data_IF_967973882632
#
_entry.id   IF_967973882632
#
_cell.length_a   1.000
_cell.length_b   1.000
_cell.length_c   1.000
_cell.angle_alpha   90.00
_cell.angle_beta   90.00
_cell.angle_gamma   90.00
#
_symmetry.space_group_name_H-M   'P 1'
#
loop_
_entity.id
_entity.type
_entity.pdbx_description
1 polymer ?
#
# COMPACT_ATOMS: atom_id res chain seq x y z
N UNK A 1 5.24 18.30 -10.64
CA UNK A 1 4.88 17.34 -9.20
C UNK A 1 6.04 17.48 -8.37
N UNK A 2 6.29 18.05 -7.20
CA UNK A 2 6.85 18.46 -6.86
C UNK A 2 7.52 17.29 -5.38
N UNK A 3 8.90 17.10 -4.97
CA UNK A 3 9.18 16.41 -4.63
C UNK A 3 9.19 16.22 -2.98
N UNK A 4 8.85 16.17 -2.08
CA UNK A 4 8.80 16.64 -0.56
C UNK A 4 9.62 15.80 0.15
N UNK A 5 9.79 14.38 -0.20
CA UNK A 5 10.72 13.27 0.57
C UNK A 5 10.59 12.46 0.31
N UNK A 6 12.39 11.89 0.47
CA UNK A 6 12.73 10.59 -0.43
C UNK A 6 13.86 10.24 1.03
N UNK A 7 13.54 8.86 0.58
CA UNK A 7 14.59 7.90 1.87
C UNK A 7 14.98 6.82 0.64
N UNK A 8 16.24 6.17 1.06
CA UNK A 8 16.48 5.29 0.39
C UNK A 8 15.97 5.17 -1.20
N UNK A 9 15.28 4.14 -1.35
CA UNK A 9 15.06 4.26 -2.65
C UNK A 9 13.61 4.61 -3.16
N UNK A 10 12.83 4.95 -1.76
CA UNK A 10 11.30 5.71 -1.89
C UNK A 10 11.42 7.07 -2.21
N UNK A 11 10.43 7.31 -2.95
CA UNK A 11 10.11 9.04 -2.91
C UNK A 11 8.89 9.29 -2.95
N UNK A 12 8.70 10.51 -2.22
CA UNK A 12 7.46 10.98 -2.20
C UNK A 12 7.09 12.46 -3.03
N UNK A 13 5.95 12.81 -3.89
CA UNK A 13 5.95 13.95 -4.22
C UNK A 13 4.71 14.29 -4.00
N UNK A 14 4.46 15.76 -4.13
CA UNK A 14 3.28 16.49 -3.95
C UNK A 14 2.87 16.96 -4.97
N UNK A 15 1.43 16.24 -5.43
CA UNK A 15 0.66 16.91 -6.69
C UNK A 15 -0.31 18.16 -6.53
N UNK A 16 0.13 19.61 -6.04
CA UNK A 16 -0.96 20.44 -5.53
C UNK A 16 -2.23 20.93 -6.21
N UNK A 17 -2.38 20.47 -7.63
CA UNK A 17 -3.82 20.72 -8.10
C UNK A 17 -4.38 19.97 -8.12
N UNK A 18 -4.21 18.11 -7.54
CA UNK A 18 -4.97 17.61 -7.21
C UNK A 18 -4.94 17.04 -5.87
N UNK A 19 -4.21 17.83 -4.54
CA UNK A 19 -4.39 18.02 -3.56
C UNK A 19 -4.10 16.47 -2.80
N UNK A 20 -3.38 16.11 -3.77
CA UNK A 20 -2.78 14.22 -3.16
C UNK A 20 -1.35 14.64 -3.34
N UNK A 21 -0.55 13.55 -3.02
CA UNK A 21 0.61 12.94 -3.07
C UNK A 21 1.13 11.61 -3.96
N UNK A 22 2.12 11.01 -4.21
CA UNK A 22 1.74 10.22 -4.79
C UNK A 22 3.79 9.23 -4.47
N UNK A 23 3.73 8.45 -4.23
CA UNK A 23 4.98 7.51 -3.57
C UNK A 23 5.04 6.55 -4.97
N UNK A 24 6.36 6.76 -4.71
CA UNK A 24 7.12 5.75 -5.83
C UNK A 24 8.26 5.64 -5.63
N UNK A 25 8.51 3.68 -5.65
CA UNK A 25 9.96 3.01 -5.62
C UNK A 25 10.43 3.22 -6.85
N UNK A 26 11.75 3.62 -6.55
CA UNK A 26 12.69 4.14 -8.15
C UNK A 26 12.90 2.89 -8.53
N UNK A 27 13.08 1.80 -7.61
CA UNK A 27 13.32 0.23 -8.46
C UNK A 27 12.45 -0.15 -9.13
N UNK A 28 11.93 0.33 -9.53
CA UNK A 28 10.89 0.03 -10.40
C UNK A 28 10.03 0.79 -11.77
N UNK A 29 9.57 0.40 -12.55
CA UNK A 29 9.27 1.74 -13.75
C UNK A 29 8.09 2.55 -12.71
N UNK A 30 7.88 3.75 -13.80
CA UNK A 30 7.21 4.73 -12.72
C UNK A 30 5.42 3.76 -12.70
N UNK A 31 5.07 3.41 -14.44
CA UNK A 31 3.72 3.24 -14.22
C UNK A 31 3.63 2.34 -13.21
N UNK A 32 4.35 1.31 -12.85
CA UNK A 32 4.18 -0.05 -12.08
C UNK A 32 4.60 0.12 -10.75
N UNK A 33 5.65 1.27 -10.50
CA UNK A 33 5.85 1.22 -8.42
C UNK A 33 5.38 2.64 -8.17
N UNK A 34 4.15 3.39 -8.90
CA UNK A 34 3.90 4.11 -8.04
C UNK A 34 2.61 4.37 -7.73
N UNK A 35 2.05 5.11 -6.54
CA UNK A 35 0.78 5.03 -6.33
C UNK A 35 0.43 6.73 -5.91
N UNK A 36 -1.15 6.77 -5.94
CA UNK A 36 -1.51 8.35 -5.16
C UNK A 36 -2.09 7.74 -4.34
N UNK A 37 -1.93 8.52 -3.03
CA UNK A 37 -2.54 8.61 -1.63
C UNK A 37 -2.80 9.84 -1.25
N UNK A 38 -4.21 10.33 -0.09
CA UNK A 38 -4.61 11.32 0.13
C UNK A 38 -3.80 12.46 0.86
N UNK A 39 -3.18 12.08 1.96
CA UNK A 39 -2.64 12.69 3.14
C UNK A 39 -0.99 12.55 3.13
N UNK A 40 -0.48 13.48 3.57
CA UNK A 40 1.12 13.01 3.76
C UNK A 40 1.60 11.81 4.83
N UNK A 41 0.65 11.87 5.68
CA UNK A 41 0.90 11.03 7.14
C UNK A 41 0.73 9.36 6.07
N UNK A 42 -0.50 9.33 5.85
CA UNK A 42 -0.87 8.21 4.85
C UNK A 42 0.29 7.94 3.88
N UNK A 43 1.03 8.96 3.25
CA UNK A 43 1.98 8.22 2.46
C UNK A 43 3.51 8.29 3.21
N UNK A 44 3.44 8.88 4.61
CA UNK A 44 4.91 8.32 4.62
C UNK A 44 4.87 7.27 5.71
N UNK A 45 3.71 6.39 5.78
CA UNK A 45 3.46 5.13 6.30
C UNK A 45 3.34 4.24 5.33
N UNK A 46 3.11 4.58 4.26
CA UNK A 46 3.39 3.73 3.46
C UNK A 46 4.75 3.48 2.76
N UNK A 47 6.20 4.79 2.77
CA UNK A 47 7.27 4.40 2.96
C UNK A 47 7.49 3.57 3.89
N UNK A 48 7.48 3.91 5.44
CA UNK A 48 7.67 3.25 6.31
C UNK A 48 7.35 1.99 6.28
N UNK A 49 6.37 1.28 5.80
CA UNK A 49 5.53 -0.27 5.52
C UNK A 49 6.68 -0.32 4.60
N UNK A 50 7.10 0.35 3.45
CA UNK A 50 7.84 -0.82 2.39
C UNK A 50 9.03 -1.16 2.76
N UNK A 51 9.95 0.16 3.40
CA UNK A 51 11.24 -0.04 3.97
C UNK A 51 11.49 -0.82 4.74
N UNK A 52 10.22 -1.59 6.05
CA UNK A 52 10.66 -1.84 6.95
C UNK A 52 9.57 -3.76 6.69
N UNK A 53 9.06 -4.03 5.24
CA UNK A 53 8.56 -4.95 4.93
C UNK A 53 7.48 -5.11 5.90
N UNK A 54 6.66 -4.07 6.23
CA UNK A 54 5.31 -4.11 7.50
C UNK A 54 4.27 -4.43 6.25
N UNK A 55 3.59 -5.20 7.44
CA UNK A 55 1.95 -5.35 7.09
C UNK A 55 0.98 -4.63 8.21
N UNK A 56 0.87 -3.65 8.06
CA UNK A 56 -0.26 -3.04 8.86
C UNK A 56 -1.14 -3.88 9.23
N UNK A 57 -2.21 -4.18 10.45
CA UNK A 57 -3.19 -4.55 10.38
C UNK A 57 -4.66 -3.60 10.36
N UNK A 58 -4.81 -2.68 10.78
CA UNK A 58 -6.07 -1.82 10.64
C UNK A 58 -5.65 -0.97 9.49
N UNK A 59 -5.49 -1.43 8.06
CA UNK A 59 -5.81 -0.50 7.08
C UNK A 59 -6.93 -1.02 5.93
N UNK A 60 -7.86 -0.40 5.23
CA UNK A 60 -8.04 -1.02 4.19
C UNK A 60 -7.52 -1.28 3.05
N UNK A 61 -8.35 -2.31 2.53
CA UNK A 61 -7.66 -3.16 1.29
C UNK A 61 -7.08 -1.85 -0.03
N UNK A 62 -7.90 -1.29 -0.46
CA UNK A 62 -6.47 0.09 -1.04
C UNK A 62 -4.75 0.12 -0.53
N UNK A 63 -5.12 0.77 0.73
CA UNK A 63 -3.66 0.67 1.37
C UNK A 63 -2.90 -0.56 0.81
N UNK A 64 -3.30 -2.09 1.50
CA UNK A 64 -2.73 -2.82 0.77
C UNK A 64 -2.33 -3.53 -0.62
N UNK A 65 -3.02 -2.97 -1.04
CA UNK A 65 -2.78 -3.16 -2.51
C UNK A 65 -1.73 -2.22 -3.14
N UNK A 66 -1.73 -0.87 -2.32
CA UNK A 66 -0.59 -0.05 -2.75
C UNK A 66 0.63 -0.23 -2.33
N UNK A 67 0.68 -1.27 -1.61
CA UNK A 67 2.19 -2.03 -0.72
C UNK A 67 2.51 -2.90 -1.84
N UNK A 68 1.52 -3.71 -2.14
CA UNK A 68 1.69 -4.58 -2.71
C UNK A 68 2.21 -4.19 -4.56
N UNK A 69 1.52 -2.80 -4.47
CA UNK A 69 1.88 -2.46 -5.82
C UNK A 69 3.78 -2.11 -5.69
N UNK A 70 3.78 -1.16 -4.98
CA UNK A 70 5.05 -0.68 -4.21
C UNK A 70 6.47 -2.00 -4.42
N UNK A 71 6.35 -2.58 -3.69
CA UNK A 71 6.97 -3.31 -3.05
C UNK A 71 7.81 -4.29 -4.20
N UNK A 72 9.06 -4.38 -4.88
CA UNK A 72 9.67 -5.24 -5.58
C UNK A 72 10.01 -6.37 -4.99
N UNK A 73 9.57 -6.82 -3.33
CA UNK A 73 9.68 -8.22 -2.53
C UNK A 73 8.86 -9.22 -2.91
N UNK A 74 8.80 -10.19 -3.77
CA UNK A 74 8.25 -11.49 -3.79
C UNK A 74 7.42 -11.63 -2.61
N UNK A 75 7.81 -12.10 -1.74
CA UNK A 75 7.78 -12.86 -0.56
C UNK A 75 6.70 -11.85 -0.08
N UNK A 76 7.09 -10.54 -0.07
CA UNK A 76 6.16 -9.53 1.05
C UNK A 76 4.90 -9.57 -0.18
N UNK A 77 5.18 -9.31 -1.39
CA UNK A 77 3.85 -9.14 -1.77
C UNK A 77 2.94 -10.12 -1.69
N UNK A 78 3.49 -11.39 -1.57
CA UNK A 78 2.45 -12.71 -1.46
C UNK A 78 2.08 -12.47 -0.17
N UNK A 79 2.57 -12.32 0.89
CA UNK A 79 1.88 -12.45 2.46
C UNK A 79 0.73 -11.35 2.21
N UNK A 80 0.98 -10.14 1.01
CA UNK A 80 -0.29 -9.35 1.16
C UNK A 80 -1.28 -9.28 0.69
N UNK A 81 -0.69 -10.24 -0.14
CA UNK A 81 -1.98 -11.22 -0.81
C UNK A 81 -2.57 -12.55 0.24
N UNK A 82 -2.02 -13.07 0.64
CA UNK A 82 -2.43 -13.96 1.54
C UNK A 82 -3.76 -13.40 2.43
N UNK A 83 -2.98 -11.95 2.71
CA UNK A 83 -3.45 -10.98 3.77
C UNK A 83 -4.75 -10.98 3.29
N UNK A 84 -5.46 -10.36 1.80
CA UNK A 84 -6.38 -9.56 1.08
C UNK A 84 -7.16 -10.94 1.06
N UNK A 85 -6.77 -12.19 0.62
CA UNK A 85 -7.78 -12.90 0.32
C UNK A 85 -8.06 -13.69 2.02
N UNK A 86 -7.47 -13.81 3.03
CA UNK A 86 -7.74 -14.21 4.40
C UNK A 86 -8.81 -13.15 4.77
N UNK A 87 -8.47 -11.51 4.47
CA UNK A 87 -9.35 -11.14 5.27
C UNK A 87 -11.08 -11.35 4.72
N UNK A 88 -10.70 -11.51 3.02
CA UNK A 88 -12.21 -11.62 2.27
C UNK A 88 -12.63 -12.96 2.76
N UNK A 89 -11.97 -14.10 3.09
CA UNK A 89 -12.48 -15.28 3.86
C UNK A 89 -12.98 -15.31 4.83
N UNK A 90 -12.07 -14.63 6.14
CA UNK A 90 -11.96 -14.14 7.21
C UNK A 90 -14.07 -13.64 7.30
N UNK A 91 -14.23 -12.43 6.42
CA UNK A 91 -15.39 -11.55 6.36
C UNK A 91 -16.44 -12.94 6.33
N UNK A 92 -16.40 -13.89 5.51
CA UNK A 92 -16.93 -14.35 4.83
C UNK A 92 -17.35 -15.41 5.93
N UNK A 93 -16.38 -16.09 6.50
CA UNK A 93 -16.32 -17.29 7.18
C UNK A 93 -17.08 -17.44 8.84
N UNK A 94 -16.95 -15.90 8.79
CA UNK A 94 -17.24 -15.39 10.65
C UNK A 94 -18.74 -14.41 10.63
N UNK A 95 -18.75 -14.17 9.15
CA UNK A 95 -20.18 -14.04 9.72
C UNK A 95 -20.95 -15.42 10.38
N UNK A 96 -22.18 -14.73 10.98
CA UNK A 96 -23.16 -16.14 11.48
C UNK A 96 -23.21 -16.58 10.44
N UNK A 97 -23.54 -17.70 10.52
CA UNK A 97 -22.90 -18.85 9.69
C UNK A 97 -24.35 -18.95 8.79
N UNK A 98 -25.13 -18.33 9.04
CA UNK A 98 -26.20 -17.91 8.37
C UNK A 98 -25.82 -17.53 7.25
N UNK A 99 -24.92 -16.82 7.08
CA UNK A 99 -24.56 -16.35 5.61
C UNK A 99 -24.10 -16.99 5.11
N UNK A 100 -23.31 -17.90 5.51
CA UNK A 100 -22.73 -18.06 4.45
C UNK A 100 -23.30 -19.32 4.24
N UNK A 101 -23.96 -19.55 4.49
CA UNK A 101 -24.63 -19.95 4.17
C UNK A 101 -24.54 -20.19 3.62
#
# INVERSE_FOLDING_TARGET
MKKVFARKYMVVFEREEHDEFVVYNTKKEWEEGHTHIHTYKQAMYLVDCILNNKIPKKVNKYFLVSLQRLSTSKKYKEQIQRRLDGDTKEEYYNRPKYYRK
#
